data_IF_854651578218
#
_entry.id   IF_854651578218
#
_cell.length_a   1.000
_cell.length_b   1.000
_cell.length_c   1.000
_cell.angle_alpha   90.00
_cell.angle_beta   90.00
_cell.angle_gamma   90.00
#
_symmetry.space_group_name_H-M   'P 1'
#
loop_
_entity.id
_entity.type
_entity.pdbx_description
1 polymer ?
#
# COMPACT_ATOMS: atom_id res chain seq x y z
N UNK A 1 10.09 -10.67 -6.87
CA UNK A 1 10.68 -9.50 -6.36
C UNK A 1 12.23 -9.59 -6.77
N UNK A 2 12.34 -10.52 -7.46
CA UNK A 2 14.24 -10.27 -7.90
C UNK A 2 14.64 -8.67 -8.95
N UNK A 3 13.05 -8.60 -9.78
CA UNK A 3 13.60 -7.36 -10.61
C UNK A 3 13.40 -6.14 -10.00
N UNK A 4 12.56 -6.25 -8.62
CA UNK A 4 12.50 -5.30 -7.99
C UNK A 4 13.65 -4.81 -7.19
N UNK A 5 14.01 -5.59 -6.94
CA UNK A 5 15.79 -5.48 -6.09
C UNK A 5 17.02 -5.30 -7.05
N UNK A 6 16.70 -5.85 -8.29
CA UNK A 6 17.84 -4.89 -9.73
C UNK A 6 17.27 -3.86 -9.58
N UNK A 7 16.08 -3.31 -10.27
CA UNK A 7 15.66 -2.20 -10.12
C UNK A 7 15.81 -0.98 -9.23
N UNK A 8 15.63 -1.33 -8.17
CA UNK A 8 16.32 -0.53 -6.98
C UNK A 8 17.33 -0.04 -6.69
N UNK A 9 18.36 -1.26 -6.91
CA UNK A 9 20.05 -0.76 -7.13
C UNK A 9 20.08 0.33 -8.17
N UNK A 10 19.67 -0.19 -9.26
CA UNK A 10 20.08 0.72 -10.67
C UNK A 10 19.74 2.06 -10.52
N UNK A 11 18.19 2.09 -10.33
CA UNK A 11 18.04 3.77 -9.67
C UNK A 11 18.66 4.80 -8.68
N UNK A 12 18.69 3.70 -7.48
CA UNK A 12 20.01 4.20 -6.46
C UNK A 12 21.52 3.99 -6.30
N UNK A 13 22.43 3.93 -7.55
CA UNK A 13 23.57 2.95 -7.73
C UNK A 13 24.34 4.06 -6.98
N UNK A 14 24.02 5.32 -7.01
CA UNK A 14 25.12 6.13 -6.51
C UNK A 14 25.09 5.66 -4.75
N UNK A 15 23.87 5.46 -4.20
CA UNK A 15 24.15 4.88 -2.54
C UNK A 15 24.24 3.69 -2.54
N UNK A 16 23.67 2.75 -3.68
CA UNK A 16 23.46 1.62 -3.21
C UNK A 16 25.37 0.44 -4.09
N UNK A 17 26.12 1.58 -3.99
CA UNK A 17 27.42 0.93 -4.42
C UNK A 17 28.04 0.37 -2.56
N UNK A 18 27.73 1.68 -2.14
CA UNK A 18 28.41 1.83 -0.81
C UNK A 18 27.73 1.67 0.61
N UNK A 19 26.51 1.39 0.35
CA UNK A 19 25.35 0.83 1.19
C UNK A 19 24.59 -0.14 0.82
N UNK A 20 24.23 -1.18 1.93
CA UNK A 20 22.84 -1.67 2.07
C UNK A 20 21.69 -1.79 2.58
N UNK A 21 20.53 -2.08 2.12
CA UNK A 21 19.13 -1.42 2.89
C UNK A 21 19.04 -1.98 4.15
N UNK A 22 18.62 -1.20 5.13
CA UNK A 22 18.04 -1.89 6.30
C UNK A 22 16.62 -2.19 5.75
N UNK A 23 16.29 -3.42 6.33
CA UNK A 23 15.07 -4.39 5.56
C UNK A 23 14.22 -5.22 6.81
N UNK A 24 13.06 -4.88 6.82
CA UNK A 24 12.15 -5.23 7.79
C UNK A 24 10.96 -5.83 6.78
N UNK A 25 10.16 -7.16 7.46
CA UNK A 25 9.22 -7.02 6.75
C UNK A 25 7.97 -7.39 7.81
N UNK A 26 6.79 -7.88 6.94
CA UNK A 26 5.63 -8.29 8.33
C UNK A 26 5.46 -10.11 8.60
N UNK A 27 5.18 -10.40 9.16
CA UNK A 27 5.53 -11.40 9.73
C UNK A 27 5.13 -12.83 8.60
N UNK A 28 4.18 -12.83 7.57
CA UNK A 28 4.02 -13.49 6.66
C UNK A 28 4.76 -14.10 5.46
N UNK A 29 4.69 -15.61 5.60
CA UNK A 29 5.75 -15.99 4.62
C UNK A 29 6.35 -15.50 3.39
N UNK A 30 4.73 -15.50 2.60
CA UNK A 30 5.16 -14.87 1.31
C UNK A 30 5.23 -13.08 1.23
N UNK A 31 5.48 -12.57 2.27
CA UNK A 31 6.29 -10.98 2.42
C UNK A 31 7.41 -11.03 2.93
N UNK A 32 8.03 -12.37 4.03
CA UNK A 32 9.03 -12.89 4.23
C UNK A 32 10.08 -12.95 2.78
N UNK A 33 9.28 -14.09 1.88
CA UNK A 33 10.02 -14.31 0.96
C UNK A 33 9.81 -13.66 0.06
N UNK A 34 9.08 -12.46 -0.32
CA UNK A 34 9.45 -11.02 -1.18
C UNK A 34 10.74 -10.50 -1.00
N UNK A 35 10.58 -10.30 0.74
CA UNK A 35 11.78 -9.34 0.93
C UNK A 35 13.64 -10.04 0.90
N UNK A 36 13.45 -11.30 0.70
CA UNK A 36 14.39 -12.05 0.60
C UNK A 36 14.95 -12.13 -0.82
N UNK A 37 13.83 -11.98 -2.08
CA UNK A 37 14.27 -12.57 -3.54
C UNK A 37 14.07 -10.89 -4.08
N UNK A 38 13.91 -9.63 -3.34
CA UNK A 38 14.30 -8.11 -3.12
C UNK A 38 16.10 -8.17 -3.14
N UNK A 39 16.28 -9.39 -1.90
CA UNK A 39 17.57 -8.96 -1.68
C UNK A 39 18.46 -9.64 -2.63
N UNK A 40 17.87 -10.53 -2.75
CA UNK A 40 18.66 -11.45 -4.34
C UNK A 40 18.93 -11.03 -5.12
N UNK A 41 18.22 -10.00 -5.57
CA UNK A 41 18.10 -9.00 -6.63
C UNK A 41 18.81 -8.21 -7.00
N UNK A 42 18.84 -7.38 -5.93
CA UNK A 42 19.71 -6.22 -5.02
C UNK A 42 20.67 -6.89 -5.49
N UNK A 43 21.38 -7.73 -4.21
CA UNK A 43 23.27 -7.98 -4.59
C UNK A 43 23.25 -8.33 -5.79
N UNK A 44 22.65 -8.97 -6.60
CA UNK A 44 23.34 -9.99 -7.71
C UNK A 44 23.48 -8.52 -8.55
N UNK A 45 22.64 -7.35 -8.52
CA UNK A 45 23.19 -5.96 -9.64
C UNK A 45 23.91 -5.43 -8.49
N UNK A 46 24.59 -5.51 -7.60
CA UNK A 46 25.80 -5.22 -6.71
C UNK A 46 26.69 -5.85 -7.26
N UNK A 47 27.23 -6.85 -7.00
CA UNK A 47 28.13 -7.56 -7.96
C UNK A 47 27.87 -7.84 -9.07
N UNK A 48 28.12 -7.46 -9.41
CA UNK A 48 27.50 -7.89 -11.09
C UNK A 48 28.20 -6.08 -11.69
N UNK A 49 28.38 -5.03 -10.66
CA UNK A 49 28.99 -4.03 -11.22
C UNK A 49 29.92 -3.78 -10.49
N UNK A 50 31.01 -4.60 -10.89
CA UNK A 50 32.65 -4.51 -10.54
C UNK A 50 32.99 -4.78 -8.98
N UNK A 51 32.18 -4.87 -8.30
CA UNK A 51 32.46 -4.51 -6.66
C UNK A 51 32.18 -6.04 -5.97
N UNK A 52 33.61 -6.72 -5.76
CA UNK A 52 34.15 -7.95 -6.03
C UNK A 52 33.54 -8.65 -4.66
N UNK A 53 33.05 -7.80 -3.89
CA UNK A 53 32.62 -8.60 -2.52
C UNK A 53 31.86 -7.51 -1.51
N UNK A 54 30.72 -8.07 -1.22
CA UNK A 54 29.11 -7.33 -0.19
C UNK A 54 28.88 -8.33 1.30
N UNK A 55 30.16 -7.91 1.45
CA UNK A 55 30.34 -8.47 3.23
C UNK A 55 29.19 -8.79 4.20
N UNK A 56 28.05 -7.87 3.50
CA UNK A 56 27.10 -7.55 4.56
C UNK A 56 25.94 -8.33 3.91
N UNK A 57 25.80 -8.98 2.99
CA UNK A 57 24.78 -10.26 2.29
C UNK A 57 25.16 -11.60 3.03
N UNK A 58 23.73 -12.46 3.22
CA UNK A 58 22.50 -12.16 2.88
C UNK A 58 22.55 -11.09 4.47
N UNK A 59 21.64 -9.73 3.46
CA UNK A 59 21.26 -8.56 4.45
C UNK A 59 20.00 -9.33 4.99
N UNK A 60 20.08 -9.08 6.65
CA UNK A 60 19.32 -9.34 7.33
C UNK A 60 17.44 -9.06 7.34
N UNK A 61 16.65 -9.41 7.47
CA UNK A 61 15.52 -8.83 7.47
C UNK A 61 14.87 -9.14 8.94
N UNK A 62 14.40 -7.64 9.38
CA UNK A 62 13.56 -7.88 10.73
C UNK A 62 12.71 -8.26 10.73
N UNK A 63 11.49 -9.47 11.07
CA UNK A 63 10.42 -9.41 11.01
C UNK A 63 10.04 -9.11 12.22
N UNK A 64 8.68 -8.36 11.25
CA UNK A 64 7.44 -8.16 12.74
C UNK A 64 6.11 -9.08 12.91
N UNK A 65 6.18 -9.06 13.60
CA UNK A 65 4.95 -10.39 14.11
C UNK A 65 3.27 -9.84 13.57
N UNK A 66 3.11 -10.29 13.23
CA UNK A 66 1.18 -10.36 12.53
C UNK A 66 0.26 -10.87 13.78
N UNK A 67 1.15 -11.71 14.75
CA UNK A 67 0.31 -12.62 15.76
C UNK A 67 -1.02 -11.34 16.34
N UNK A 68 -1.96 -11.74 16.44
CA UNK A 68 -2.70 -11.02 16.93
C UNK A 68 -2.47 -10.29 18.43
N UNK A 69 -2.71 -8.82 18.55
CA UNK A 69 -1.67 -7.86 19.45
C UNK A 69 -0.28 -7.76 19.47
N UNK A 70 -0.19 -7.70 18.18
CA UNK A 70 1.43 -7.42 17.92
C UNK A 70 0.84 -6.00 17.29
N UNK A 71 2.01 -4.59 18.29
CA UNK A 71 2.04 -3.61 16.90
C UNK A 71 3.27 -4.18 16.18
N UNK A 72 2.35 -3.69 14.64
CA UNK A 72 3.19 -3.79 13.32
C UNK A 72 2.47 -2.86 12.62
N UNK A 73 3.78 -2.02 12.27
CA UNK A 73 3.67 -0.84 11.24
C UNK A 73 3.32 -0.90 9.87
N UNK A 74 3.49 -2.82 9.24
CA UNK A 74 3.42 -3.46 8.02
C UNK A 74 2.09 -3.78 7.84
N UNK A 75 1.27 -4.29 8.83
CA UNK A 75 0.41 -4.80 9.05
C UNK A 75 -1.01 -4.19 9.84
N UNK A 76 -1.87 -4.04 9.61
CA UNK A 76 -3.35 -3.75 10.47
C UNK A 76 -3.87 -4.97 11.12
N UNK A 77 -4.15 -4.30 12.28
CA UNK A 77 -5.07 -5.59 13.10
C UNK A 77 -5.11 -5.28 14.75
N UNK A 78 -4.64 -4.24 15.20
CA UNK A 78 -5.14 -3.74 16.60
C UNK A 78 -5.92 -2.69 16.39
N UNK A 79 -6.69 -1.74 15.67
CA UNK A 79 -7.83 -0.96 15.25
C UNK A 79 -9.18 -1.62 15.52
N UNK A 80 -9.62 -2.30 16.57
CA UNK A 80 -10.74 -2.68 16.99
C UNK A 80 -12.28 -2.65 16.04
N UNK A 81 -12.76 -1.25 16.12
CA UNK A 81 -13.39 -0.34 15.62
C UNK A 81 -13.09 -0.67 13.69
N UNK A 82 -11.42 -0.53 13.52
CA UNK A 82 -11.60 -0.88 12.03
C UNK A 82 -11.68 -2.17 11.39
N UNK A 83 -10.91 -2.98 12.14
CA UNK A 83 -11.16 -4.48 11.87
C UNK A 83 -12.67 -5.35 11.85
N UNK A 84 -13.70 -4.52 12.89
CA UNK A 84 -15.09 -4.75 12.95
C UNK A 84 -15.81 -3.94 11.63
N UNK A 85 -15.03 -3.20 10.43
CA UNK A 85 -15.75 -2.27 9.27
C UNK A 85 -16.16 -3.38 8.15
N UNK A 86 -17.54 -2.63 7.85
CA UNK A 86 -17.79 -3.73 6.26
C UNK A 86 -18.17 -2.46 5.24
N UNK A 87 -17.78 -1.44 5.27
CA UNK A 87 -17.36 -0.31 4.45
C UNK A 87 -16.90 -0.81 3.37
N UNK A 88 -16.08 -1.24 3.06
CA UNK A 88 -15.23 -1.48 2.25
C UNK A 88 -15.83 -2.95 1.17
N UNK A 89 -16.43 -3.90 1.51
CA UNK A 89 -17.63 -5.15 1.45
C UNK A 89 -18.88 -4.66 0.79
N UNK A 90 -19.18 -3.75 1.41
CA UNK A 90 -20.60 -3.09 1.34
C UNK A 90 -20.44 -2.00 -0.03
N UNK A 91 -19.51 -1.46 -0.39
CA UNK A 91 -19.37 -0.83 -1.42
C UNK A 91 -18.88 -1.58 -2.44
N UNK A 92 -18.32 -2.50 -2.07
CA UNK A 92 -18.25 -3.77 -3.10
C UNK A 92 -19.58 -4.85 -3.66
N UNK A 93 -20.63 -4.62 -3.11
CA UNK A 93 -21.50 -5.88 -3.01
C UNK A 93 -22.34 -4.61 -3.85
N UNK A 94 -22.57 -3.46 -3.34
CA UNK A 94 -23.69 -2.13 -4.13
C UNK A 94 -23.20 -2.29 -5.65
N UNK A 95 -21.92 -1.79 -5.87
CA UNK A 95 -21.23 -2.12 -7.17
C UNK A 95 -21.04 -3.43 -8.02
N UNK A 96 -20.97 -4.29 -7.41
CA UNK A 96 -21.37 -5.87 -7.85
C UNK A 96 -22.43 -6.22 -8.50
N UNK A 97 -23.62 -5.23 -7.80
CA UNK A 97 -25.11 -5.66 -7.95
C UNK A 97 -25.53 -4.98 -9.30
N UNK A 98 -24.18 -3.78 -9.71
CA UNK A 98 -24.93 -3.64 -11.26
C UNK A 98 -24.25 -3.80 -11.98
N UNK A 99 -22.97 -4.46 -12.14
CA UNK A 99 -22.20 -4.87 -13.56
C UNK A 99 -22.33 -6.57 -13.60
N UNK A 100 -22.21 -7.25 -12.49
CA UNK A 100 -22.50 -8.57 -12.79
C UNK A 100 -23.83 -9.34 -13.09
N UNK A 101 -24.78 -8.83 -12.90
CA UNK A 101 -25.66 -9.36 -13.35
C UNK A 101 -25.98 -9.71 -15.25
N UNK A 102 -25.32 -9.19 -15.59
CA UNK A 102 -25.76 -9.59 -17.28
C UNK A 102 -24.49 -10.90 -17.44
N UNK A 103 -23.41 -11.09 -16.86
CA UNK A 103 -22.56 -11.34 -16.98
C UNK A 103 -22.73 -12.94 -16.50
N UNK A 104 -23.09 -13.12 -15.29
CA UNK A 104 -24.12 -14.34 -14.76
C UNK A 104 -24.86 -14.39 -15.67
N UNK A 105 -25.62 -14.12 -15.96
CA UNK A 105 -26.81 -14.70 -16.82
C UNK A 105 -26.33 -15.07 -18.13
N UNK A 106 -25.33 -14.58 -18.83
CA UNK A 106 -24.17 -14.77 -19.59
C UNK A 106 -23.49 -16.24 -19.42
N UNK A 107 -22.90 -16.67 -18.57
CA UNK A 107 -22.56 -18.05 -18.00
C UNK A 107 -23.50 -18.76 -17.71
N UNK A 108 -24.48 -18.92 -16.79
CA UNK A 108 -25.39 -19.75 -16.89
C UNK A 108 -26.27 -20.15 -18.52
N UNK A 109 -26.59 -18.92 -19.03
CA UNK A 109 -26.91 -19.40 -20.80
C UNK A 109 -25.60 -20.56 -21.76
N UNK A 110 -24.40 -20.33 -21.33
CA UNK A 110 -23.37 -21.16 -21.82
C UNK A 110 -23.16 -22.30 -20.80
N UNK A 111 -23.68 -22.70 -19.49
CA UNK A 111 -23.06 -23.31 -18.68
C UNK A 111 -24.13 -23.76 -17.75
N UNK A 112 -25.48 -24.88 -18.97
CA UNK A 112 -26.92 -25.21 -18.32
C UNK A 112 -26.17 -25.96 -16.88
N UNK A 113 -27.06 -26.11 -15.91
CA UNK A 113 -27.44 -26.11 -14.78
C UNK A 113 -26.38 -26.14 -13.78
N UNK A 114 -25.58 -25.07 -14.23
CA UNK A 114 -24.84 -24.16 -13.40
C UNK A 114 -24.90 -23.23 -12.39
N UNK A 115 -26.14 -23.00 -12.44
CA UNK A 115 -26.88 -22.09 -11.07
C UNK A 115 -26.06 -20.69 -10.59
N UNK A 116 -25.07 -20.46 -11.69
CA UNK A 116 -24.01 -19.32 -11.06
C UNK A 116 -24.45 -18.54 -10.62
N UNK A 117 -24.26 -17.79 -8.87
CA UNK A 117 -24.71 -16.31 -8.44
C UNK A 117 -23.53 -15.16 -8.80
N UNK A 118 -23.88 -14.32 -8.87
CA UNK A 118 -23.52 -13.35 -8.63
C UNK A 118 -21.56 -13.06 -8.27
N UNK A 119 -22.25 -13.67 -7.09
CA UNK A 119 -20.57 -13.81 -6.75
C UNK A 119 -19.69 -14.67 -6.91
N UNK A 120 -19.81 -15.67 -7.62
CA UNK A 120 -19.21 -16.92 -8.34
C UNK A 120 -18.82 -15.67 -9.62
N UNK A 121 -19.71 -15.14 -10.28
CA UNK A 121 -19.26 -14.44 -11.54
C UNK A 121 -17.55 -13.88 -11.13
N UNK A 122 -17.89 -13.06 -9.83
CA UNK A 122 -16.44 -12.16 -9.49
C UNK A 122 -15.61 -13.59 -8.83
N UNK A 123 -16.01 -14.68 -8.64
CA UNK A 123 -14.56 -15.77 -8.31
C UNK A 123 -14.42 -16.46 -9.85
N UNK A 124 -15.28 -15.99 -10.89
CA UNK A 124 -14.70 -16.80 -12.20
C UNK A 124 -14.13 -15.57 -12.72
N UNK A 125 -14.14 -14.54 -12.05
CA UNK A 125 -13.19 -13.04 -12.62
C UNK A 125 -11.90 -13.37 -12.37
N UNK A 126 -11.69 -13.64 -10.95
CA UNK A 126 -10.14 -13.88 -10.07
C UNK A 126 -9.74 -14.94 -10.57
N UNK A 127 -10.10 -16.04 -11.31
CA UNK A 127 -8.75 -17.34 -11.74
C UNK A 127 -8.26 -16.77 -12.93
N UNK A 128 -8.93 -15.13 -13.53
CA UNK A 128 -7.84 -15.22 -14.48
C UNK A 128 -6.66 -14.50 -14.10
N UNK A 129 -6.68 -13.67 -13.26
CA UNK A 129 -5.44 -13.14 -12.76
C UNK A 129 -4.47 -14.52 -12.25
N UNK A 130 -5.21 -14.86 -11.70
CA UNK A 130 -4.75 -15.90 -10.75
C UNK A 130 -3.99 -17.06 -11.31
N UNK A 131 -4.61 -17.92 -12.33
CA UNK A 131 -3.82 -18.91 -12.87
C UNK A 131 -2.73 -18.06 -14.17
N UNK A 132 -3.08 -17.02 -14.41
CA UNK A 132 -1.89 -16.24 -15.38
C UNK A 132 -0.71 -16.30 -14.66
N UNK A 133 -1.01 -15.80 -13.63
CA UNK A 133 0.50 -15.57 -13.01
C UNK A 133 1.09 -16.87 -11.82
N UNK A 134 0.13 -18.29 -12.20
CA UNK A 134 0.80 -19.04 -11.42
C UNK A 134 1.49 -20.34 -12.58
N UNK A 135 0.32 -20.20 -14.14
CA UNK A 135 0.82 -21.06 -14.88
C UNK A 135 2.38 -20.58 -15.55
N UNK A 136 3.37 -21.31 -16.07
CA UNK A 136 4.56 -21.25 -16.98
C UNK A 136 4.07 -22.06 -18.13
N UNK A 137 5.03 -20.63 -18.97
CA UNK A 137 5.14 -19.56 -19.82
C UNK A 137 3.70 -18.71 -18.82
N UNK A 138 3.78 -17.53 -18.04
CA UNK A 138 2.86 -16.71 -18.26
C UNK A 138 2.69 -15.93 -19.12
N UNK A 139 1.18 -17.28 -19.57
CA UNK A 139 0.14 -17.14 -20.47
C UNK A 139 -1.46 -16.45 -20.23
N UNK A 140 -1.62 -15.77 -20.50
CA UNK A 140 -3.45 -15.13 -20.56
C UNK A 140 -4.03 -16.29 -20.17
N UNK A 141 -4.70 -17.03 -18.84
CA UNK A 141 -5.76 -17.49 -18.47
C UNK A 141 -6.69 -17.55 -19.59
N UNK A 142 -7.38 -19.27 -19.79
CA UNK A 142 -8.50 -18.97 -20.70
C UNK A 142 -9.46 -18.29 -19.78
N UNK A 143 -9.59 -17.98 -18.63
CA UNK A 143 -10.80 -17.24 -17.73
C UNK A 143 -11.04 -16.13 -18.24
N UNK A 144 -9.61 -15.99 -18.64
CA UNK A 144 -10.00 -13.83 -19.02
C UNK A 144 -10.43 -13.83 -20.39
N UNK A 145 -10.41 -14.74 -21.69
CA UNK A 145 -11.81 -14.66 -22.54
C UNK A 145 -13.07 -15.01 -22.39
N UNK A 146 -13.39 -15.08 -21.10
CA UNK A 146 -14.59 -15.84 -20.71
C UNK A 146 -15.63 -13.86 -20.73
N UNK A 147 -14.66 -13.14 -20.52
CA UNK A 147 -15.32 -11.36 -20.29
C UNK A 147 -14.44 -10.81 -21.55
N UNK A 148 -15.20 -9.71 -21.38
CA UNK A 148 -15.34 -8.35 -22.49
C UNK A 148 -14.33 -7.54 -21.91
N UNK A 149 -13.53 -6.54 -22.80
CA UNK A 149 -12.22 -5.29 -22.19
C UNK A 149 -13.71 -4.42 -21.36
N UNK A 150 -14.53 -4.28 -21.33
CA UNK A 150 -15.36 -3.31 -20.73
C UNK A 150 -15.73 -4.20 -19.38
N UNK A 151 -16.24 -5.34 -19.04
CA UNK A 151 -16.29 -6.03 -17.79
C UNK A 151 -14.98 -6.01 -17.11
N UNK A 152 -13.85 -6.25 -17.83
CA UNK A 152 -12.16 -5.70 -17.29
C UNK A 152 -12.14 -4.42 -16.48
N UNK A 153 -12.53 -3.66 -17.09
CA UNK A 153 -12.39 -2.02 -16.68
C UNK A 153 -13.59 -2.20 -15.45
N UNK A 154 -14.85 -2.68 -14.98
CA UNK A 154 -15.66 -2.81 -14.40
C UNK A 154 -15.22 -3.68 -13.24
N UNK A 155 -14.43 -4.89 -13.33
CA UNK A 155 -13.63 -5.75 -12.57
C UNK A 155 -12.54 -4.84 -11.69
N UNK A 156 -11.91 -3.79 -12.83
CA UNK A 156 -10.74 -2.88 -11.87
C UNK A 156 -11.51 -2.02 -10.93
N UNK A 157 -12.73 -1.17 -11.56
CA UNK A 157 -13.03 -0.60 -10.62
C UNK A 157 -13.64 -1.19 -8.85
N UNK A 158 -14.02 -2.47 -9.21
CA UNK A 158 -14.73 -3.18 -7.97
C UNK A 158 -13.74 -3.49 -7.26
N UNK A 159 -12.13 -3.50 -7.64
CA UNK A 159 -11.33 -3.90 -6.89
C UNK A 159 -10.81 -2.54 -6.29
N UNK A 160 -10.79 -1.67 -7.08
CA UNK A 160 -10.45 0.27 -6.66
C UNK A 160 -11.30 0.22 -5.20
N UNK A 161 -12.60 -0.12 -5.31
CA UNK A 161 -13.24 0.23 -4.59
C UNK A 161 -13.11 -0.61 -3.11
N UNK A 162 -13.06 -1.60 -3.15
CA UNK A 162 -12.46 -2.02 -1.98
C UNK A 162 -11.28 -1.89 -1.38
N UNK A 163 -10.21 -1.76 -2.17
CA UNK A 163 -8.98 -1.04 -1.27
C UNK A 163 -9.96 0.63 -1.01
N UNK A 164 -10.22 1.47 -1.76
CA UNK A 164 -10.94 2.86 -1.52
C UNK A 164 -11.36 3.10 -0.25
N UNK A 165 -12.58 1.96 -0.25
CA UNK A 165 -13.79 2.18 1.20
C UNK A 165 -13.11 0.99 2.09
N UNK A 166 -12.29 0.59 1.84
CA UNK A 166 -11.50 -0.93 2.90
C UNK A 166 -10.58 0.30 3.53
N UNK A 167 -9.48 0.09 3.11
CA UNK A 167 -8.16 0.48 3.72
C UNK A 167 -7.94 2.28 3.68
N UNK A 168 -8.35 2.67 2.53
CA UNK A 168 -8.01 4.61 1.88
C UNK A 168 -9.18 5.34 2.54
N UNK A 169 -8.95 6.30 1.88
CA UNK A 169 -9.71 7.91 2.58
C UNK A 169 -11.74 7.16 2.34
N UNK A 170 -12.07 6.33 1.43
CA UNK A 170 -13.00 6.01 1.74
C UNK A 170 -13.91 5.45 3.41
N UNK A 171 -12.88 4.33 4.29
CA UNK A 171 -13.06 4.16 5.86
C UNK A 171 -12.81 5.16 6.71
N UNK A 172 -13.71 5.92 7.32
CA UNK A 172 -13.13 6.81 8.54
C UNK A 172 -11.95 6.72 8.85
N UNK A 173 -11.77 5.32 9.70
CA UNK A 173 -10.16 4.68 9.97
C UNK A 173 -9.23 4.22 9.05
N UNK A 174 -9.40 4.21 8.06
CA UNK A 174 -8.54 3.99 6.75
C UNK A 174 -7.32 4.58 7.10
N UNK A 175 -7.15 5.29 7.12
CA UNK A 175 -5.90 6.17 6.94
C UNK A 175 -5.24 6.26 8.12
N UNK A 176 -5.93 5.99 9.19
CA UNK A 176 -5.80 5.60 10.55
C UNK A 176 -4.69 4.62 10.70
N UNK A 177 -4.77 3.43 10.05
CA UNK A 177 -4.08 2.24 9.81
C UNK A 177 -2.68 2.86 9.51
N UNK A 178 -2.30 3.30 8.35
CA UNK A 178 -0.53 3.87 7.89
C UNK A 178 -0.16 4.82 8.91
N UNK A 179 -0.63 5.49 10.39
CA UNK A 179 -0.25 6.33 10.77
C UNK A 179 1.23 6.20 11.30
N UNK A 180 1.35 5.09 12.06
CA UNK A 180 2.32 4.41 12.70
C UNK A 180 3.62 4.47 11.59
N UNK A 181 3.38 4.36 10.17
CA UNK A 181 4.91 4.03 9.02
C UNK A 181 4.64 5.36 9.10
N UNK A 182 4.08 6.09 8.62
CA UNK A 182 4.22 7.28 8.31
C UNK A 182 5.13 8.43 9.70
N UNK A 183 4.75 8.21 10.91
CA UNK A 183 5.59 8.52 11.56
C UNK A 183 6.88 8.28 11.70
N UNK A 184 6.78 6.54 11.71
CA UNK A 184 8.39 5.86 11.45
C UNK A 184 9.30 6.63 9.84
N UNK A 185 8.56 7.02 8.88
CA UNK A 185 9.11 7.62 8.24
C UNK A 185 10.10 9.00 7.82
N UNK A 186 9.10 9.42 8.73
CA UNK A 186 9.50 11.05 9.59
C UNK A 186 10.57 10.58 10.36
N UNK A 187 10.38 10.14 11.27
CA UNK A 187 12.13 9.59 12.23
C UNK A 187 13.08 9.27 10.94
N UNK A 188 12.72 8.57 9.76
CA UNK A 188 13.97 8.10 9.23
C UNK A 188 14.47 9.47 8.20
N UNK A 189 13.38 10.57 7.86
CA UNK A 189 13.94 11.45 7.43
C UNK A 189 14.61 12.67 7.66
N UNK A 190 14.31 13.06 9.04
CA UNK A 190 14.84 13.79 10.15
C UNK A 190 15.55 13.27 10.66
N UNK A 191 16.19 12.05 11.14
CA UNK A 191 16.75 11.29 11.67
C UNK A 191 17.17 11.68 13.56
N UNK A 192 15.04 11.31 13.38
CA UNK A 192 14.46 11.77 15.30
C UNK A 192 14.00 11.40 15.39
N UNK A 193 13.64 10.48 16.89
CA UNK A 193 13.60 9.10 17.67
C UNK A 193 12.34 9.36 16.77
N UNK A 194 11.32 7.87 17.04
CA UNK A 194 9.70 8.09 16.36
C UNK A 194 9.29 8.53 17.58
N UNK A 195 8.07 9.50 17.32
CA UNK A 195 6.95 10.01 17.99
C UNK A 195 5.39 9.38 17.75
N UNK A 196 5.40 8.04 18.41
CA UNK A 196 3.72 7.76 17.64
C UNK A 196 2.74 6.87 19.14
N UNK A 197 2.31 6.61 19.04
CA UNK A 197 0.78 5.87 19.68
C UNK A 197 -0.05 5.34 19.16
N UNK A 198 0.35 4.94 17.91
CA UNK A 198 -0.58 3.97 17.56
C UNK A 198 -0.03 2.84 17.23
N UNK A 199 0.33 1.96 15.85
CA UNK A 199 0.85 0.53 15.50
C UNK A 199 2.16 0.38 15.54
N UNK A 200 2.95 1.35 16.14
CA UNK A 200 4.46 1.20 16.29
C UNK A 200 4.97 0.44 18.04
N UNK A 201 5.60 -0.48 17.11
CA UNK A 201 6.13 -1.26 18.64
C UNK A 201 7.43 -0.35 19.22
N UNK A 202 7.39 0.09 20.32
CA UNK A 202 8.26 0.96 21.15
C UNK A 202 9.79 0.80 21.46
N UNK A 203 9.42 -0.97 21.66
CA UNK A 203 10.60 -1.80 21.77
C UNK A 203 11.47 -1.89 20.69
N UNK A 204 11.04 -2.42 19.15
CA UNK A 204 11.73 -2.66 18.01
C UNK A 204 12.07 -0.90 17.61
N UNK A 205 11.48 0.02 17.61
CA UNK A 205 12.03 1.10 17.32
C UNK A 205 13.10 2.25 18.03
N UNK A 206 12.86 1.59 19.17
CA UNK A 206 14.22 2.66 20.35
C UNK A 206 15.23 1.85 20.23
N UNK A 207 15.47 0.56 19.64
CA UNK A 207 16.85 -0.25 19.37
C UNK A 207 17.54 0.17 18.13
N UNK A 208 18.58 0.79 17.89
CA UNK A 208 19.54 0.78 16.67
C UNK A 208 19.68 -0.02 15.89
N UNK A 209 19.58 -1.18 16.31
CA UNK A 209 19.91 -2.93 15.30
C UNK A 209 18.41 -3.27 15.00
N UNK A 210 17.63 -2.46 15.29
CA UNK A 210 15.97 -2.98 14.79
C UNK A 210 15.05 -2.15 14.15
N UNK A 211 15.88 -0.62 14.08
CA UNK A 211 15.16 0.44 13.61
C UNK A 211 16.33 1.62 13.76
N UNK A 212 17.65 1.08 12.80
CA UNK A 212 18.30 2.54 12.34
C UNK A 212 17.92 3.58 12.04
N UNK A 213 18.43 4.90 12.68
CA UNK A 213 18.12 5.96 11.96
C UNK A 213 19.68 6.53 11.07
N UNK A 214 19.54 7.25 10.08
CA UNK A 214 20.81 7.78 9.56
C UNK A 214 21.03 6.67 8.25
N UNK A 215 20.57 5.81 7.71
CA UNK A 215 21.12 4.71 7.04
C UNK A 215 20.30 5.56 5.13
N UNK A 216 21.35 4.99 4.52
CA UNK A 216 20.95 5.68 3.21
C UNK A 216 19.72 5.28 2.47
N UNK A 217 19.77 4.02 2.73
CA UNK A 217 18.69 2.80 2.12
C UNK A 217 18.05 2.14 3.21
N UNK A 218 16.36 1.88 3.03
CA UNK A 218 15.55 1.54 3.63
C UNK A 218 14.54 0.72 2.96
N UNK A 219 14.25 -0.42 2.97
CA UNK A 219 13.40 -1.49 2.31
C UNK A 219 12.31 -2.15 3.59
N UNK A 220 10.87 -1.86 3.24
CA UNK A 220 9.93 -2.39 4.03
C UNK A 220 8.97 -3.25 2.87
N UNK A 221 8.83 -4.55 3.20
CA UNK A 221 7.69 -5.16 2.77
C UNK A 221 6.20 -5.50 4.18
N UNK A 222 5.00 -5.20 3.24
CA UNK A 222 3.88 -5.34 3.72
C UNK A 222 2.82 -6.14 2.75
N UNK A 223 1.67 -5.39 2.96
CA UNK A 223 0.48 -5.90 2.22
C UNK A 223 -0.34 -4.23 1.54
N UNK A 224 -0.90 -4.88 0.76
CA UNK A 224 -1.60 -4.23 -0.60
C UNK A 224 -2.83 -3.00 0.55
N UNK A 225 -2.97 -4.05 1.64
CA UNK A 225 -4.01 -3.20 2.47
C UNK A 225 -3.57 -2.12 3.20
N UNK A 226 -2.35 -2.69 3.89
CA UNK A 226 -1.29 -1.42 4.41
C UNK A 226 -0.78 -0.67 3.59
N UNK A 227 0.05 -0.59 2.56
CA UNK A 227 0.33 0.05 1.70
C UNK A 227 -0.65 1.51 1.25
N UNK A 228 -2.29 1.22 1.21
CA UNK A 228 -3.39 1.52 0.63
C UNK A 228 -3.21 3.09 1.95
N UNK A 229 -3.37 2.48 3.24
CA UNK A 229 -3.39 3.18 4.26
C UNK A 229 -2.31 3.93 4.40
N UNK A 230 -1.20 3.80 4.05
CA UNK A 230 0.25 4.36 4.01
C UNK A 230 -0.06 5.32 3.20
N UNK A 231 -0.15 5.36 2.10
CA UNK A 231 -0.95 6.61 0.94
C UNK A 231 -1.85 7.84 1.18
N UNK A 232 -3.17 6.93 1.86
CA UNK A 232 -4.36 7.86 2.41
C UNK A 232 -3.53 8.70 3.81
N UNK A 233 -2.93 8.16 4.69
CA UNK A 233 -2.23 9.01 5.57
C UNK A 233 -1.52 10.08 5.35
N UNK A 234 -0.58 9.97 4.44
CA UNK A 234 0.43 10.75 3.69
C UNK A 234 -0.76 11.50 2.79
N UNK A 235 -1.54 11.66 2.77
CA UNK A 235 -2.65 12.51 1.99
C UNK A 235 -2.10 12.64 0.43
N UNK A 236 -1.43 11.36 -0.28
CA UNK A 236 -1.23 11.11 -1.60
C UNK A 236 -2.49 11.08 -2.63
N UNK A 237 -3.61 10.80 -2.32
CA UNK A 237 -4.44 11.28 -3.27
C UNK A 237 -5.59 11.68 -2.78
N UNK A 238 -5.56 12.81 -1.89
CA UNK A 238 -6.04 13.50 -1.50
C UNK A 238 -6.90 14.79 -2.24
N UNK A 239 -6.64 14.84 -3.13
CA UNK A 239 -7.31 15.28 -4.69
C UNK A 239 -8.68 14.06 -5.42
N UNK A 240 -8.22 12.94 -4.99
CA UNK A 240 -9.43 11.80 -5.49
C UNK A 240 -10.70 12.16 -5.04
N UNK A 241 -11.73 12.49 -5.94
CA UNK A 241 -13.04 12.68 -4.92
C UNK A 241 -13.68 11.35 -4.41
N UNK A 242 -14.20 11.39 -4.04
CA UNK A 242 -15.13 9.71 -3.03
C UNK A 242 -15.84 9.14 -4.19
N UNK A 243 -15.35 7.66 -4.26
CA UNK A 243 -15.33 7.26 -5.28
C UNK A 243 -17.27 6.52 -5.64
N UNK A 244 -17.56 6.40 -6.63
CA UNK A 244 -19.34 6.43 -6.85
C UNK A 244 -19.06 4.59 -6.94
N UNK A 245 -20.18 4.33 -6.04
CA UNK A 245 -20.22 2.90 -5.69
C UNK A 245 -21.51 2.43 -6.97
N UNK A 246 -21.90 3.14 -7.89
CA UNK A 246 -22.75 3.01 -8.76
C UNK A 246 -22.97 2.70 -9.77
N UNK A 247 -21.60 3.22 -10.23
CA UNK A 247 -21.05 3.32 -11.99
C UNK A 247 -19.43 3.72 -11.99
N UNK A 248 -19.02 3.00 -12.99
CA UNK A 248 -17.43 3.41 -12.85
C UNK A 248 -17.06 4.29 -13.26
N UNK A 249 -15.87 4.87 -12.42
CA UNK A 249 -14.76 6.00 -12.65
C UNK A 249 -13.58 5.67 -13.77
N UNK A 250 -12.88 6.29 -14.24
CA UNK A 250 -11.68 6.70 -15.16
C UNK A 250 -10.73 6.90 -14.16
N UNK A 251 -9.60 6.38 -14.50
CA UNK A 251 -8.41 6.87 -13.55
C UNK A 251 -8.04 8.26 -13.54
N UNK A 252 -8.66 8.92 -14.82
CA UNK A 252 -8.32 10.43 -14.95
C UNK A 252 -9.10 10.97 -13.71
N UNK A 253 -10.83 10.89 -13.88
CA UNK A 253 -11.85 11.20 -12.65
C UNK A 253 -11.46 10.83 -11.41
N UNK A 254 -10.60 10.02 -10.97
CA UNK A 254 -9.85 8.90 -9.52
C UNK A 254 -8.45 10.03 -9.14
N UNK A 255 -8.40 11.12 -10.45
CA UNK A 255 -6.94 11.56 -10.57
C UNK A 255 -5.65 10.98 -10.16
N UNK A 256 -5.71 9.88 -10.66
CA UNK A 256 -4.52 8.70 -10.49
C UNK A 256 -4.85 7.54 -9.27
N UNK A 257 -5.72 7.26 -8.63
CA UNK A 257 -6.51 6.26 -7.83
C UNK A 257 -6.63 5.26 -8.14
N UNK A 258 -6.23 4.06 -8.49
CA UNK A 258 -7.04 2.75 -8.79
C UNK A 258 -6.02 1.43 -7.84
N UNK A 259 -6.74 0.79 -7.53
CA UNK A 259 -6.06 -0.51 -7.33
C UNK A 259 -4.81 -0.76 -7.93
N UNK A 260 -5.09 -0.95 -9.15
CA UNK A 260 -3.68 -1.50 -10.75
C UNK A 260 -2.77 -0.74 -10.38
N UNK A 261 -2.90 0.36 -10.45
CA UNK A 261 -2.23 1.87 -10.02
C UNK A 261 -1.57 1.91 -9.02
N UNK A 262 -2.02 1.68 -7.66
CA UNK A 262 -1.40 2.31 -6.79
C UNK A 262 -0.55 0.89 -5.85
N UNK A 263 -1.40 -0.25 -5.75
CA UNK A 263 -1.36 -1.72 -4.93
C UNK A 263 -1.54 -3.55 -5.38
N UNK A 264 -0.40 -3.04 -6.85
CA UNK A 264 -0.90 -4.32 -7.53
C UNK A 264 0.30 -5.13 -7.11
N UNK A 265 0.44 -6.66 -7.80
CA UNK A 265 1.31 -7.62 -6.92
C UNK A 265 2.83 -6.67 -7.26
N UNK A 266 3.67 -7.13 -6.36
CA UNK A 266 4.76 -6.40 -6.24
C UNK A 266 4.85 -4.91 -6.12
N UNK A 267 3.72 -4.05 -5.77
CA UNK A 267 3.71 -3.14 -5.81
C UNK A 267 5.01 -2.43 -5.25
N UNK A 268 5.39 -1.23 -5.62
CA UNK A 268 6.80 -0.21 -4.61
C UNK A 268 6.04 1.11 -4.54
N UNK A 269 6.53 1.98 -3.53
CA UNK A 269 6.40 2.89 -3.68
C UNK A 269 8.25 3.44 -2.80
N UNK A 270 8.83 4.87 -3.64
CA UNK A 270 9.67 5.62 -3.22
C UNK A 270 9.48 6.59 -2.49
N UNK A 271 10.03 6.92 -1.31
CA UNK A 271 10.14 8.08 -0.39
C UNK A 271 11.58 8.62 -0.74
N UNK A 272 11.92 9.58 -1.49
CA UNK A 272 12.98 10.02 -2.27
C UNK A 272 13.26 11.55 -0.77
N UNK A 273 14.57 11.43 -0.13
CA UNK A 273 15.24 12.54 0.20
C UNK A 273 16.31 12.91 -0.56
N UNK A 274 16.09 14.57 -1.27
CA UNK A 274 17.45 14.76 -2.14
C UNK A 274 17.79 16.04 -1.43
N UNK A 275 19.42 16.60 -1.83
CA UNK A 275 19.95 17.31 -1.84
C UNK A 275 19.98 17.96 -3.14
N UNK A 276 19.28 19.37 -3.48
CA UNK A 276 19.66 19.72 -4.95
C UNK A 276 20.38 21.07 -4.65
N UNK A 277 20.87 20.99 -6.02
CA UNK A 277 22.19 22.15 -6.22
C UNK A 277 21.07 23.84 -6.18
N UNK A 278 21.44 24.93 -5.17
CA UNK A 278 20.73 26.18 -5.33
C UNK A 278 19.82 25.93 -4.33
N UNK A 279 18.99 24.66 -3.36
CA UNK A 279 17.89 24.52 -2.40
C UNK A 279 18.93 24.26 -1.46
N UNK A 280 18.80 25.57 -0.18
CA UNK A 280 19.22 25.33 1.33
C UNK A 280 19.28 24.06 1.80
N UNK A 281 17.85 23.94 1.84
CA UNK A 281 16.99 22.39 2.23
C UNK A 281 17.23 21.34 1.50
N UNK A 282 16.82 19.94 2.11
CA UNK A 282 16.58 18.90 1.75
C UNK A 282 15.14 18.75 1.20
N UNK A 283 14.69 18.33 -0.31
CA UNK A 283 13.90 18.49 -0.23
C UNK A 283 13.17 16.64 -0.76
N UNK A 284 12.07 16.86 -0.53
CA UNK A 284 11.48 15.37 -0.39
C UNK A 284 10.37 14.97 -1.66
N UNK A 285 10.79 13.51 -2.43
CA UNK A 285 9.76 13.21 -3.35
C UNK A 285 9.52 12.05 -3.69
N UNK A 286 7.94 11.81 -3.60
CA UNK A 286 7.17 9.96 -3.77
C UNK A 286 6.90 9.51 -4.63
N UNK A 287 7.37 8.31 -5.21
CA UNK A 287 7.31 7.54 -6.42
C UNK A 287 6.20 6.69 -6.26
N UNK A 288 5.15 6.07 -6.57
CA UNK A 288 4.19 5.00 -6.56
C UNK A 288 4.22 4.14 -7.95
N UNK A 289 4.56 3.54 -8.12
CA UNK A 289 4.85 2.28 -9.39
C UNK A 289 5.82 2.94 -10.43
N UNK A 290 6.66 3.83 -10.20
CA UNK A 290 7.12 5.07 -11.12
C UNK A 290 6.73 6.00 -11.33
N UNK A 291 5.63 5.97 -11.26
CA UNK A 291 4.71 7.56 -11.66
C UNK A 291 4.93 8.37 -10.46
N UNK A 292 5.49 9.93 -10.67
CA UNK A 292 5.71 10.92 -9.49
C UNK A 292 4.47 11.48 -8.97
N UNK A 293 4.25 11.16 -7.51
CA UNK A 293 3.37 11.62 -7.23
C UNK A 293 3.70 13.37 -6.77
N UNK A 294 2.61 13.97 -6.96
CA UNK A 294 2.79 15.65 -6.31
C UNK A 294 2.33 15.65 -5.09
N UNK A 295 3.44 16.35 -3.86
CA UNK A 295 2.75 16.56 -2.76
C UNK A 295 2.51 17.95 -2.35
N UNK A 296 0.51 17.76 -2.82
CA UNK A 296 0.09 18.90 -3.21
C UNK A 296 -0.31 19.57 -1.48
N UNK A 297 -0.66 18.89 -0.53
CA UNK A 297 -0.26 19.63 1.21
C UNK A 297 0.76 20.01 1.43
N UNK A 298 2.30 20.64 1.00
CA UNK A 298 3.39 20.62 1.52
C UNK A 298 4.09 22.10 0.32
N UNK A 299 3.40 22.30 -0.85
CA UNK A 299 3.70 23.68 -1.41
C UNK A 299 4.70 22.93 -2.81
N UNK A 300 3.77 21.68 -3.40
CA UNK A 300 4.94 20.96 -4.51
C UNK A 300 5.46 22.19 -5.34
N UNK A 301 6.64 21.62 -5.78
CA UNK A 301 7.41 22.86 -6.92
C UNK A 301 6.74 21.97 -8.60
N UNK A 302 7.34 22.42 -9.26
CA UNK A 302 7.25 21.32 -10.74
C UNK A 302 7.77 20.12 -11.28
N UNK A 303 7.94 19.58 -10.56
CA UNK A 303 8.88 18.30 -10.56
C UNK A 303 8.09 17.67 -9.65
N UNK A 304 7.34 17.64 -8.72
CA UNK A 304 6.70 17.10 -7.24
C UNK A 304 7.14 17.02 -6.63
N UNK A 305 7.57 18.09 -5.64
CA UNK A 305 8.61 18.03 -4.67
C UNK A 305 8.46 19.06 -3.86
N UNK A 306 8.74 18.58 -2.29
CA UNK A 306 8.64 19.70 -1.22
C UNK A 306 9.67 19.81 -0.02
N UNK A 307 10.03 20.85 0.66
CA UNK A 307 11.15 20.99 1.02
C UNK A 307 10.64 19.92 2.24
N UNK A 308 11.49 19.19 3.62
CA UNK A 308 11.85 18.50 4.37
C UNK A 308 10.99 18.68 5.61
N UNK A 309 11.15 20.07 6.12
CA UNK A 309 10.53 21.09 6.66
C UNK A 309 8.81 20.75 6.22
N UNK A 310 8.52 21.36 4.87
CA UNK A 310 6.92 21.35 4.78
C UNK A 310 6.41 20.09 4.52
N UNK A 311 6.93 19.24 4.15
CA UNK A 311 6.71 17.56 4.05
C UNK A 311 6.56 17.49 5.26
N UNK A 312 6.89 17.32 6.38
CA UNK A 312 7.16 17.11 8.02
C UNK A 312 6.10 18.03 8.29
N UNK A 313 5.37 18.74 8.20
CA UNK A 313 5.18 19.81 8.66
C UNK A 313 3.20 19.22 8.37
N UNK A 314 2.77 18.97 6.85
CA UNK A 314 2.17 18.73 6.00
C UNK A 314 1.40 17.26 6.66
N UNK A 315 2.24 16.47 7.26
CA UNK A 315 1.67 15.64 8.07
C UNK A 315 1.09 15.46 9.57
N UNK A 316 0.29 16.71 9.85
CA UNK A 316 -0.13 16.70 10.99
C UNK A 316 -1.33 15.89 11.45
N UNK A 317 -2.45 14.80 10.49
CA UNK A 317 -3.02 14.58 10.96
C UNK A 317 -2.51 12.72 11.62
N UNK A 318 -1.33 12.68 10.76
CA UNK A 318 -0.01 11.25 11.43
C UNK A 318 0.82 11.61 12.95
N UNK A 319 1.18 12.96 12.89
CA UNK A 319 1.45 13.40 14.20
C UNK A 319 0.71 13.73 15.10
N UNK A 320 -0.80 14.17 15.08
CA UNK A 320 -1.51 13.64 15.83
C UNK A 320 -2.08 12.33 16.13
N UNK A 321 -1.88 11.26 15.61
CA UNK A 321 -1.83 9.68 15.99
C UNK A 321 -3.43 9.64 15.24
N UNK A 322 -3.67 10.41 14.05
CA UNK A 322 -4.99 10.40 13.41
C UNK A 322 -6.19 9.93 13.87
N UNK A 323 -7.19 9.18 14.08
CA UNK A 323 -8.11 8.87 14.45
C UNK A 323 -7.99 7.63 15.62
N UNK A 324 -6.55 7.11 15.61
CA UNK A 324 -6.56 6.47 16.64
C UNK A 324 -7.51 6.03 17.91
N UNK A 325 -7.62 7.36 18.93
CA UNK A 325 -8.30 7.29 19.52
C UNK A 325 -10.11 6.15 19.37
N UNK A 326 -10.66 6.91 18.02
CA UNK A 326 -11.56 6.04 17.71
C UNK A 326 -11.86 3.92 17.47
N UNK A 327 -10.65 3.84 17.53
CA UNK A 327 -10.39 2.15 17.52
C UNK A 327 -10.60 1.50 18.43
N UNK A 328 -10.79 2.09 19.48
CA UNK A 328 -11.13 1.00 20.96
C UNK A 328 -12.54 1.98 22.00
N UNK A 329 -13.21 3.31 21.40
CA UNK A 329 -14.20 3.21 21.88
C UNK A 329 -15.24 2.35 21.38
N UNK A 330 -15.89 2.34 22.81
CA UNK A 330 -17.14 1.49 23.27
C UNK A 330 -17.89 1.90 21.67
N UNK A 331 -18.43 1.21 21.08
CA UNK A 331 -20.18 1.81 20.21
C UNK A 331 -20.98 2.47 21.44
N UNK A 332 -21.33 3.13 21.72
CA UNK A 332 -21.75 3.89 22.87
C UNK A 332 -23.64 3.44 22.51
N UNK A 333 -23.72 3.06 23.45
CA UNK A 333 -25.31 2.29 23.67
C UNK A 333 -26.18 3.78 22.93
N UNK A 334 -27.13 2.99 21.84
CA UNK A 334 -28.20 4.54 21.45
C UNK A 334 -29.13 4.98 22.73
N UNK A 335 -28.54 5.93 23.00
CA UNK A 335 -28.94 6.31 24.31
C UNK A 335 -30.47 6.77 23.54
N UNK A 336 -31.49 6.29 24.29
CA UNK A 336 -32.93 6.40 24.23
C UNK A 336 -33.34 8.44 24.27
N UNK A 337 -33.85 8.31 22.98
CA UNK A 337 -34.47 9.83 22.54
C UNK A 337 -35.77 9.62 23.49
N UNK A 338 -35.87 10.02 24.35
CA UNK A 338 -37.23 10.41 24.92
C UNK A 338 -38.23 11.22 23.83
N UNK A 339 -39.12 10.67 23.31
CA UNK A 339 -40.24 11.10 22.61
C UNK A 339 -40.93 11.79 23.67
N UNK A 340 -41.22 13.26 24.23
CA UNK A 340 -42.15 14.12 24.64
C UNK A 340 -42.96 14.84 23.90
#
# INVERSE_FOLDING_TARGET
>A
MVNSGQAFFRRYEYLAKTSSPFVRASGERRVIDSAREFNKGFHHAKTANGETEDEEYPYNVTVISEAAGSNNTLNHGLCTAFEASDIGSAAQSTYASVFTPPITARLNANLPNANLTLTDTISIMDLCPFETVASAPSTPSPFCKLFTPVEWEQYDFYQTLGKYYGYGPGNPLGPTQGVGFVNELVARLTGRPVNDHTSVNRTIDKDPSTFPLGKSLYADFGHDNDMTAVFAALGLYNSTPPLSTTHTMTVDETHGYSAAWTVPFAARAYFEKLQCEGEEEEMVRVLVNGRVLPLESCGVDGLGRCTLGRFVESLGFAQAGGHWNQCFEASGETGDVDVA
#
